data_IF_381722198815
#
_entry.id   IF_381722198815
#
_cell.length_a   1.000
_cell.length_b   1.000
_cell.length_c   1.000
_cell.angle_alpha   90.00
_cell.angle_beta   90.00
_cell.angle_gamma   90.00
#
_symmetry.space_group_name_H-M   'P 1'
#
loop_
_entity.id
_entity.type
_entity.pdbx_description
1 polymer ?
#
# COMPACT_ATOMS: atom_id res chain seq x y z
N UNK A 1 8.09 -4.86 6.71
CA UNK A 1 8.35 -5.19 8.51
C UNK A 1 7.38 -5.93 8.95
N UNK A 2 7.36 -6.94 9.82
CA UNK A 2 6.37 -7.54 10.41
C UNK A 2 5.69 -7.27 11.85
N UNK A 3 6.84 -6.16 12.60
CA UNK A 3 6.50 -5.47 13.37
C UNK A 3 6.92 -3.91 13.41
N UNK A 4 5.71 -3.46 13.24
CA UNK A 4 5.81 -1.96 13.15
C UNK A 4 6.01 -1.35 14.67
N UNK A 5 6.80 -0.06 14.29
CA UNK A 5 6.98 0.58 15.51
C UNK A 5 5.56 1.52 16.01
N UNK A 6 5.23 2.27 15.06
CA UNK A 6 4.20 2.99 14.89
C UNK A 6 3.07 2.46 13.90
N UNK A 7 1.70 2.67 14.31
CA UNK A 7 0.25 2.02 13.65
C UNK A 7 -0.50 3.33 13.88
N UNK A 8 -1.09 4.16 12.68
CA UNK A 8 -2.29 5.03 12.79
C UNK A 8 -3.20 4.43 12.26
N UNK A 9 -4.25 4.39 13.39
CA UNK A 9 -5.33 3.87 12.96
C UNK A 9 -6.49 4.57 12.60
N UNK A 10 -6.59 4.57 11.34
CA UNK A 10 -8.11 5.50 11.11
C UNK A 10 -9.72 5.31 11.64
N UNK A 11 -9.90 4.47 11.89
CA UNK A 11 -10.93 3.90 12.33
C UNK A 11 -10.93 2.52 13.35
N UNK A 12 -11.94 2.41 13.95
CA UNK A 12 -12.02 1.01 14.97
C UNK A 12 -11.19 0.27 14.40
N UNK A 13 -12.10 -0.32 13.13
CA UNK A 13 -11.97 -1.94 12.35
C UNK A 13 -10.17 -1.92 11.99
N UNK A 14 -9.57 -0.74 11.59
CA UNK A 14 -8.60 -0.80 11.36
C UNK A 14 -7.32 -0.65 12.59
N UNK A 15 -7.76 -0.32 13.67
CA UNK A 15 -7.01 -0.73 15.03
C UNK A 15 -7.58 -2.10 15.62
N UNK A 16 -8.50 -2.66 15.37
CA UNK A 16 -8.80 -4.53 15.50
C UNK A 16 -7.92 -5.10 14.87
N UNK A 17 -8.08 -4.77 13.90
CA UNK A 17 -7.04 -5.78 12.70
C UNK A 17 -5.39 -5.94 12.80
N UNK A 18 -4.89 -4.94 12.85
CA UNK A 18 -3.49 -4.19 12.78
C UNK A 18 -3.28 -4.17 13.92
N UNK A 19 -3.98 -4.26 15.44
CA UNK A 19 -2.87 -3.72 16.61
C UNK A 19 -2.26 -5.01 17.14
N UNK A 20 -2.28 -6.18 16.81
CA UNK A 20 -1.88 -7.11 17.12
C UNK A 20 -0.36 -7.37 16.43
N UNK A 21 -0.01 -6.61 15.33
CA UNK A 21 1.25 -6.80 14.28
C UNK A 21 1.97 -5.61 15.16
N UNK A 22 1.55 -4.49 15.65
CA UNK A 22 2.11 -3.54 16.48
C UNK A 22 3.03 -3.95 17.86
N UNK A 23 4.18 -3.38 17.84
CA UNK A 23 5.28 -3.82 18.97
C UNK A 23 5.03 -3.66 20.40
N UNK A 24 4.33 -4.31 21.55
CA UNK A 24 4.45 -4.21 22.65
C UNK A 24 5.43 -2.23 23.29
N UNK A 25 4.56 -1.24 23.55
CA UNK A 25 5.16 -0.14 23.60
C UNK A 25 5.14 0.64 22.59
N UNK A 26 4.92 0.14 21.29
CA UNK A 26 5.12 0.91 20.44
C UNK A 26 3.98 1.74 20.41
N UNK A 27 4.04 2.82 19.08
CA UNK A 27 3.14 4.13 18.97
C UNK A 27 1.90 4.26 18.19
N UNK A 28 0.62 4.12 18.96
CA UNK A 28 -0.39 4.11 18.27
C UNK A 28 -1.47 5.76 18.04
N UNK A 29 -0.99 6.23 17.09
CA UNK A 29 -2.07 6.98 16.51
C UNK A 29 -3.81 7.18 15.75
N UNK A 30 -4.17 7.32 17.07
CA UNK A 30 -5.69 7.36 16.65
C UNK A 30 -6.01 8.88 16.09
N UNK A 31 -7.50 8.17 14.93
CA UNK A 31 -8.51 9.75 14.43
C UNK A 31 -9.18 9.58 15.33
N UNK A 32 -9.38 10.35 16.31
CA UNK A 32 -10.55 10.10 17.43
C UNK A 32 -11.94 10.56 17.36
N UNK A 33 -12.20 11.28 16.00
CA UNK A 33 -13.80 11.50 15.72
C UNK A 33 -13.84 10.32 14.57
N UNK A 34 -13.30 9.59 14.49
CA UNK A 34 -13.87 8.37 13.90
C UNK A 34 -14.62 6.83 15.35
N UNK A 35 -13.51 6.93 16.90
CA UNK A 35 -14.32 6.53 17.40
C UNK A 35 -15.45 6.47 18.14
N UNK A 36 -16.21 6.61 17.13
CA UNK A 36 -17.86 7.02 17.90
C UNK A 36 -18.01 5.45 18.37
N UNK A 37 -19.58 5.48 19.07
CA UNK A 37 -19.96 4.35 19.28
C UNK A 37 -20.64 3.66 18.08
N UNK A 38 -21.65 4.04 16.94
CA UNK A 38 -21.53 3.51 15.95
C UNK A 38 -20.88 2.94 15.30
N UNK A 39 -19.63 2.90 15.12
CA UNK A 39 -17.76 2.48 14.38
C UNK A 39 -17.40 1.52 15.56
N UNK A 40 -17.75 1.76 16.61
CA UNK A 40 -16.79 0.81 17.51
C UNK A 40 -18.05 -0.32 17.27
N UNK A 41 -18.99 -0.46 17.47
CA UNK A 41 -20.18 -1.27 17.43
C UNK A 41 -20.10 -2.13 15.93
N UNK A 42 -19.76 -1.31 14.68
CA UNK A 42 -19.50 -2.29 13.54
C UNK A 42 -18.44 -2.62 13.66
N UNK A 43 -16.84 -2.47 14.25
CA UNK A 43 -16.07 -3.16 14.20
C UNK A 43 -16.02 -4.20 15.33
N UNK A 44 -17.06 -4.60 15.85
CA UNK A 44 -17.82 -5.95 16.84
C UNK A 44 -16.85 -5.18 18.21
N UNK A 45 -16.60 -4.16 18.68
CA UNK A 45 -16.34 -3.72 19.79
C UNK A 45 -17.14 -4.17 20.94
N UNK A 46 -17.02 -4.11 22.51
CA UNK A 46 -18.16 -4.31 23.21
C UNK A 46 -17.89 -2.85 24.26
N UNK A 47 -16.54 -2.12 24.22
CA UNK A 47 -16.43 -1.37 25.03
C UNK A 47 -15.05 -0.47 24.11
N UNK A 48 -15.43 0.73 24.18
CA UNK A 48 -14.22 1.99 23.81
C UNK A 48 -12.84 1.18 24.04
N UNK A 49 -11.72 0.86 23.25
CA UNK A 49 -10.54 0.86 23.19
C UNK A 49 -9.90 1.82 23.78
N UNK A 50 -10.56 3.04 23.18
CA UNK A 50 -9.30 4.34 23.93
C UNK A 50 -10.10 4.47 25.55
N UNK A 51 -10.66 3.98 25.77
CA UNK A 51 -11.06 4.50 27.61
C UNK A 51 -11.06 3.47 28.23
N UNK A 52 -11.01 1.88 27.96
CA UNK A 52 -11.21 0.34 28.96
C UNK A 52 -9.57 -0.01 29.14
N UNK A 53 -8.71 0.51 28.95
CA UNK A 53 -7.63 0.61 29.57
C UNK A 53 -7.19 -0.64 28.65
N UNK A 54 -7.36 -1.25 27.46
CA UNK A 54 -7.15 -2.34 26.86
C UNK A 54 -5.74 -1.95 25.81
N UNK A 55 -5.38 -0.58 25.70
CA UNK A 55 -4.43 0.44 24.82
C UNK A 55 -3.23 0.31 25.75
N UNK A 56 -3.31 -0.04 27.27
CA UNK A 56 -2.61 0.87 28.14
C UNK A 56 -0.78 0.28 27.97
N UNK A 57 -0.74 -1.07 26.96
CA UNK A 57 0.79 -1.12 26.70
C UNK A 57 1.46 -0.73 25.30
N UNK A 58 0.46 0.47 25.15
CA UNK A 58 0.88 1.14 23.86
C UNK A 58 0.98 2.72 24.16
N UNK A 59 1.75 3.19 23.74
CA UNK A 59 1.67 4.97 23.96
C UNK A 59 0.55 5.40 22.55
N UNK A 60 -0.64 5.47 23.18
CA UNK A 60 -1.64 6.11 22.58
C UNK A 60 -1.95 7.85 22.25
N UNK A 61 -1.49 7.69 21.25
CA UNK A 61 -1.92 9.65 20.91
C UNK A 61 -3.39 9.35 20.23
N UNK A 62 -4.19 10.43 20.53
CA UNK A 62 -5.28 10.60 20.00
C UNK A 62 -5.72 11.92 19.33
N UNK A 63 -5.95 12.50 17.86
CA UNK A 63 -5.99 13.30 17.27
C UNK A 63 -7.24 13.33 16.51
N UNK A 64 -8.01 14.33 16.83
CA UNK A 64 -9.21 15.20 15.51
C UNK A 64 -8.42 15.27 14.42
N UNK A 65 -7.87 14.00 13.51
CA UNK A 65 -7.50 14.20 12.11
C UNK A 65 -8.45 14.46 10.91
N UNK A 66 -9.49 14.01 10.80
CA UNK A 66 -11.07 14.43 10.21
C UNK A 66 -11.26 15.56 10.29
N UNK A 67 -11.38 16.21 11.51
CA UNK A 67 -11.67 17.75 11.84
C UNK A 67 -10.62 18.99 11.92
N UNK A 68 -9.33 18.53 12.03
CA UNK A 68 -8.35 18.99 11.33
C UNK A 68 -8.15 19.10 9.68
N UNK A 69 -8.47 18.60 8.98
CA UNK A 69 -7.67 18.44 7.97
C UNK A 69 -9.12 19.05 7.03
N UNK A 70 -10.70 18.83 7.59
CA UNK A 70 -11.51 19.34 7.01
C UNK A 70 -11.71 20.58 7.00
N UNK A 71 -10.94 21.48 8.18
CA UNK A 71 -10.65 22.86 8.91
C UNK A 71 -9.10 23.51 7.68
N UNK A 72 -8.42 22.71 7.20
CA UNK A 72 -7.20 23.06 6.25
C UNK A 72 -8.18 22.70 4.99
N UNK A 73 -8.66 22.69 4.46
CA UNK A 73 -9.56 22.57 3.52
C UNK A 73 -10.38 23.54 3.11
N UNK A 74 -10.93 24.37 4.36
CA UNK A 74 -12.59 24.81 3.93
C UNK A 74 -13.05 25.73 3.35
N UNK A 75 -11.99 26.53 2.67
CA UNK A 75 -11.73 27.81 1.92
C UNK A 75 -11.66 27.20 0.48
N UNK A 76 -11.77 26.09 0.29
CA UNK A 76 -11.56 25.33 -1.18
C UNK A 76 -13.11 24.83 -1.86
N UNK A 77 -13.84 24.97 -0.74
CA UNK A 77 -15.20 24.83 -0.89
C UNK A 77 -15.63 23.17 -1.78
N UNK A 78 -14.70 22.10 -1.41
CA UNK A 78 -15.04 21.03 -1.79
C UNK A 78 -16.32 20.40 -1.27
N UNK A 79 -16.69 19.32 -2.05
CA UNK A 79 -18.11 18.73 -1.30
C UNK A 79 -17.45 17.71 -0.32
N UNK A 80 -17.91 17.61 1.24
CA UNK A 80 -17.99 17.11 2.20
C UNK A 80 -16.80 15.43 1.60
N UNK A 81 -17.33 14.71 0.92
CA UNK A 81 -16.93 13.99 0.64
C UNK A 81 -15.59 13.61 0.32
N UNK A 82 -15.32 14.51 -0.59
CA UNK A 82 -13.91 15.05 -1.36
C UNK A 82 -12.76 15.60 -0.17
N UNK A 83 -13.36 16.45 0.78
CA UNK A 83 -12.55 17.14 1.21
C UNK A 83 -12.00 15.89 2.62
N UNK A 84 -13.38 15.24 2.94
CA UNK A 84 -12.54 14.27 3.93
C UNK A 84 -11.65 12.88 3.63
N UNK A 85 -11.68 12.75 2.13
CA UNK A 85 -10.55 12.01 1.67
C UNK A 85 -9.40 12.57 2.32
N UNK A 86 -9.16 13.65 1.83
CA UNK A 86 -8.10 14.16 2.04
C UNK A 86 -7.26 14.18 3.59
N UNK A 87 -7.94 13.64 4.52
CA UNK A 87 -7.52 12.97 5.72
C UNK A 87 -6.10 11.76 5.49
N UNK A 88 -6.19 11.05 4.50
CA UNK A 88 -5.07 10.40 4.44
C UNK A 88 -3.48 11.19 3.80
N UNK A 89 -3.65 12.35 3.22
CA UNK A 89 -2.51 12.94 3.06
C UNK A 89 -2.26 13.52 4.72
N UNK A 90 -3.03 14.29 5.67
CA UNK A 90 -3.18 15.12 6.41
C UNK A 90 -2.20 13.77 8.13
N UNK A 91 -2.70 12.59 7.77
CA UNK A 91 -2.38 10.71 8.29
C UNK A 91 -0.42 11.13 8.06
N UNK A 92 -0.57 11.27 6.76
CA UNK A 92 0.80 10.75 6.25
C UNK A 92 1.95 11.71 5.89
N UNK A 93 1.16 13.35 6.14
CA UNK A 93 2.12 14.77 6.68
C UNK A 93 2.59 14.56 7.98
N UNK A 94 1.74 14.08 9.48
CA UNK A 94 1.84 13.63 10.63
C UNK A 94 3.38 12.55 10.48
N UNK A 95 2.80 11.58 9.81
CA UNK A 95 4.15 10.42 9.54
C UNK A 95 5.52 11.07 9.21
N UNK A 96 5.23 12.11 8.23
CA UNK A 96 7.03 12.38 7.80
C UNK A 96 7.65 13.67 8.76
N UNK A 97 6.82 13.84 9.47
CA UNK A 97 7.28 14.70 10.45
C UNK A 97 7.65 13.99 11.88
N UNK A 98 6.67 12.57 11.71
CA UNK A 98 7.24 11.86 13.06
C UNK A 98 8.52 11.22 12.57
N UNK A 99 9.13 10.62 11.31
CA UNK A 99 10.53 10.19 11.02
C UNK A 99 11.04 11.21 10.24
N UNK A 100 10.97 12.32 10.55
CA UNK A 100 11.97 13.28 9.98
C UNK A 100 12.23 13.11 8.31
N UNK A 101 11.06 12.98 7.82
CA UNK A 101 11.29 12.97 6.40
C UNK A 101 10.79 13.96 5.56
N UNK A 102 11.65 14.44 4.41
CA UNK A 102 10.65 15.07 3.50
C UNK A 102 9.73 14.88 2.75
N UNK A 103 8.68 16.17 2.60
CA UNK A 103 7.57 15.17 1.88
C UNK A 103 7.43 15.55 0.33
N UNK A 104 8.86 16.14 -0.09
CA UNK A 104 8.60 16.56 -1.36
C UNK A 104 8.33 15.39 -2.54
N UNK A 105 8.42 14.41 -2.52
CA UNK A 105 8.35 13.20 -3.35
C UNK A 105 6.73 13.63 -3.53
N UNK A 106 6.09 13.47 -2.05
CA UNK A 106 4.59 13.14 -1.82
C UNK A 106 3.88 14.45 -2.59
N UNK A 107 4.69 15.76 -2.29
CA UNK A 107 4.24 16.79 -3.19
C UNK A 107 4.23 16.53 -4.64
N UNK A 108 5.20 15.99 -5.61
CA UNK A 108 5.40 15.73 -6.70
C UNK A 108 4.13 15.19 -7.42
N UNK A 109 3.98 13.67 -6.47
CA UNK A 109 3.51 13.32 -6.52
C UNK A 109 2.02 13.44 -6.55
N UNK A 110 1.76 14.09 -5.99
CA UNK A 110 0.26 14.79 -5.75
C UNK A 110 -0.34 15.45 -6.84
N UNK A 111 0.98 16.47 -7.16
CA UNK A 111 0.94 16.92 -8.29
C UNK A 111 0.56 16.49 -9.38
N UNK A 112 0.97 15.74 -10.03
CA UNK A 112 0.79 14.90 -11.26
C UNK A 112 -0.03 13.81 -11.47
N UNK A 113 -0.60 13.62 -9.90
CA UNK A 113 -1.40 12.54 -9.94
C UNK A 113 -3.14 13.20 -9.66
N UNK A 114 -3.23 14.36 -9.35
CA UNK A 114 -4.60 14.89 -8.92
C UNK A 114 -4.92 16.03 -10.43
N UNK A 115 -5.25 15.90 -11.71
CA UNK A 115 -5.46 16.95 -12.33
C UNK A 115 -6.90 17.55 -12.33
N UNK A 116 -7.61 17.90 -11.15
CA UNK A 116 -8.55 18.23 -10.52
C UNK A 116 -7.35 19.71 -9.55
N UNK A 117 -7.06 21.38 -9.97
CA UNK A 117 -6.03 22.26 -9.30
C UNK A 117 -7.10 21.48 -7.82
N UNK A 118 -8.62 22.00 -7.58
CA UNK A 118 -8.87 21.61 -6.14
C UNK A 118 -8.73 20.93 -5.40
N UNK A 119 -8.60 19.88 -5.72
CA UNK A 119 -8.40 18.20 -5.21
C UNK A 119 -6.91 18.47 -5.14
N UNK A 120 -5.93 19.08 -6.01
CA UNK A 120 -5.03 19.08 -5.67
C UNK A 120 -4.23 19.94 -4.85
N UNK A 121 -4.62 21.00 -4.41
CA UNK A 121 -4.48 21.88 -3.48
C UNK A 121 -4.87 21.79 -1.94
N UNK A 122 -6.22 20.55 -2.18
CA UNK A 122 -6.43 20.62 -0.87
C UNK A 122 -5.98 19.32 -0.01
N UNK A 123 -5.30 18.44 -1.18
CA UNK A 123 -4.31 17.30 -0.85
C UNK A 123 -3.05 17.89 -0.45
N UNK A 124 -1.82 18.82 -0.83
CA UNK A 124 -1.51 20.02 -0.49
C UNK A 124 -1.62 20.38 0.55
N UNK A 125 -2.48 21.03 0.98
CA UNK A 125 -2.57 21.49 2.21
C UNK A 125 -2.99 20.66 3.59
N UNK A 126 -3.78 19.42 3.01
CA UNK A 126 -4.13 18.38 4.55
C UNK A 126 -2.71 17.80 4.66
N UNK A 127 -1.87 17.47 4.08
CA UNK A 127 -0.20 16.99 4.33
C UNK A 127 0.46 18.15 4.97
N UNK A 128 0.48 19.69 4.50
CA UNK A 128 0.86 20.11 5.22
C UNK A 128 0.74 20.58 6.61
N UNK A 129 -0.81 20.69 6.73
CA UNK A 129 -1.42 20.71 7.88
C UNK A 129 -1.04 19.26 8.55
N UNK A 130 -0.70 18.25 8.65
CA UNK A 130 -0.63 17.49 9.30
C UNK A 130 1.20 17.37 9.62
N UNK A 131 1.72 17.88 8.53
CA UNK A 131 3.56 17.68 9.00
C UNK A 131 3.57 19.03 10.01
N UNK A 132 2.91 20.00 9.94
CA UNK A 132 2.92 21.52 10.74
C UNK A 132 1.69 20.66 12.41
N UNK A 133 1.38 20.11 12.13
CA UNK A 133 0.09 19.79 13.45
C UNK A 133 1.60 18.83 14.18
N UNK A 134 2.06 17.66 13.67
CA UNK A 134 3.02 17.16 14.34
C UNK A 134 4.84 17.89 14.84
N UNK A 135 4.54 18.96 14.38
CA UNK A 135 5.81 19.35 14.72
C UNK A 135 5.00 20.77 16.38
N UNK A 136 3.62 21.62 16.00
CA UNK A 136 3.30 22.11 16.99
C UNK A 136 2.34 21.61 18.26
N UNK A 137 2.12 20.16 18.25
CA UNK A 137 1.25 19.36 18.96
C UNK A 137 1.70 19.49 20.53
N UNK A 138 3.28 19.15 20.09
CA UNK A 138 4.28 18.64 21.90
C UNK A 138 3.61 17.36 21.86
N UNK A 139 2.90 16.21 21.24
CA UNK A 139 2.07 14.98 21.73
C UNK A 139 3.34 14.22 21.38
N UNK A 140 4.71 13.89 20.67
CA UNK A 140 5.38 13.02 21.05
C UNK A 140 6.66 13.07 21.25
N UNK A 141 6.94 12.94 22.37
CA UNK A 141 8.01 13.19 22.92
C UNK A 141 9.88 12.64 22.16
N UNK A 142 9.08 11.78 21.05
CA UNK A 142 10.33 11.44 20.38
C UNK A 142 10.20 11.60 19.01
N UNK A 143 10.86 11.96 17.83
CA UNK A 143 10.74 11.75 16.74
C UNK A 143 11.99 10.54 16.44
N UNK A 144 11.78 9.67 15.13
CA UNK A 144 12.23 8.70 14.49
C UNK A 144 13.40 9.36 13.46
N UNK A 145 14.34 8.59 13.46
CA UNK A 145 15.35 8.71 11.90
C UNK A 145 15.78 7.37 11.23
N UNK A 146 14.89 7.56 10.23
CA UNK A 146 15.09 6.38 8.99
C UNK A 146 16.34 6.75 8.29
N UNK A 147 17.72 6.00 8.45
CA UNK A 147 18.93 6.38 8.18
C UNK A 147 18.73 5.33 7.08
N UNK A 148 19.10 6.36 5.62
CA UNK A 148 19.98 5.99 4.19
C UNK A 148 20.29 4.51 4.39
N UNK A 149 19.62 3.48 4.11
CA UNK A 149 20.41 2.55 3.60
C UNK A 149 21.62 1.90 3.14
N UNK A 150 22.24 1.70 3.36
CA UNK A 150 24.13 1.55 2.67
C UNK A 150 24.23 0.30 1.67
N UNK A 151 23.46 0.87 0.62
CA UNK A 151 23.74 -0.23 -0.52
C UNK A 151 24.79 0.11 -1.64
N UNK A 152 25.51 -0.61 -2.22
CA UNK A 152 26.45 -0.37 -3.13
C UNK A 152 26.25 0.47 -4.40
N UNK A 153 26.86 1.01 -4.62
CA UNK A 153 26.52 2.53 -6.22
C UNK A 153 26.15 1.98 -6.85
N UNK A 154 24.76 2.22 -7.55
CA UNK A 154 24.77 1.41 -8.89
C UNK A 154 23.29 1.97 -9.44
N UNK A 155 22.56 1.70 -10.41
CA UNK A 155 21.46 1.95 -10.95
C UNK A 155 20.56 0.99 -10.25
N UNK A 156 19.85 1.77 -9.63
CA UNK A 156 18.26 0.51 -8.79
C UNK A 156 16.83 1.02 -9.47
N UNK A 157 16.04 -0.20 -9.38
CA UNK A 157 14.85 0.47 -9.78
C UNK A 157 14.10 -0.60 -8.42
N UNK A 158 12.73 0.26 -8.54
CA UNK A 158 11.55 -0.61 -7.21
C UNK A 158 11.38 -1.86 -8.48
N UNK A 159 11.09 -3.19 -8.36
CA UNK A 159 10.75 -4.43 -9.15
C UNK A 159 9.82 -5.04 -7.58
N UNK A 160 8.70 -5.12 -8.94
CA UNK A 160 7.87 -6.25 -8.19
C UNK A 160 8.10 -7.86 -8.14
N UNK A 161 7.76 -8.51 -7.05
CA UNK A 161 8.32 -9.90 -7.42
C UNK A 161 7.95 -10.71 -8.57
N UNK A 162 6.64 -10.40 -9.43
CA UNK A 162 6.00 -10.71 -10.49
C UNK A 162 7.24 -10.36 -11.81
N UNK A 163 7.09 -9.05 -11.54
CA UNK A 163 7.97 -8.59 -12.58
C UNK A 163 9.80 -8.87 -12.67
N UNK A 164 9.92 -8.94 -11.43
CA UNK A 164 11.29 -10.30 -11.23
C UNK A 164 11.51 -11.45 -11.69
N UNK A 165 10.21 -12.12 -11.71
CA UNK A 165 9.82 -13.95 -12.30
C UNK A 165 10.12 -13.54 -13.70
N UNK A 166 9.13 -12.72 -14.25
CA UNK A 166 8.88 -12.09 -15.48
C UNK A 166 10.12 -12.37 -16.37
N UNK A 167 11.28 -11.39 -15.89
CA UNK A 167 12.24 -10.97 -16.26
C UNK A 167 13.16 -12.12 -16.12
N UNK A 168 13.16 -12.86 -15.24
CA UNK A 168 13.75 -14.21 -14.84
C UNK A 168 13.52 -15.56 -15.54
N UNK A 169 12.53 -15.40 -16.39
CA UNK A 169 11.53 -16.47 -17.29
C UNK A 169 12.01 -16.12 -18.54
N UNK A 170 12.40 -14.43 -19.15
CA UNK A 170 12.90 -14.22 -20.12
C UNK A 170 14.03 -14.56 -20.57
N UNK A 171 15.00 -14.09 -19.00
CA UNK A 171 16.37 -15.02 -19.04
C UNK A 171 16.92 -16.08 -19.72
N UNK A 172 15.66 -16.63 -19.01
CA UNK A 172 15.82 -18.33 -19.20
C UNK A 172 15.80 -19.05 -20.45
N UNK A 173 14.91 -18.56 -20.94
CA UNK A 173 14.02 -18.80 -22.17
C UNK A 173 15.63 -18.36 -22.99
N UNK A 174 15.89 -17.16 -23.39
CA UNK A 174 17.03 -16.71 -23.86
C UNK A 174 18.45 -17.49 -23.88
N UNK A 175 18.95 -17.91 -22.46
CA UNK A 175 19.59 -18.90 -22.21
C UNK A 175 19.71 -20.49 -22.56
N UNK A 176 18.90 -20.76 -22.49
CA UNK A 176 18.49 -22.15 -23.08
C UNK A 176 18.36 -22.25 -24.23
N UNK A 177 17.85 -20.86 -25.19
CA UNK A 177 17.23 -21.55 -26.96
C UNK A 177 15.97 -21.85 -26.88
N UNK A 178 15.11 -22.31 -25.84
CA UNK A 178 13.97 -22.07 -26.04
C UNK A 178 12.68 -21.33 -25.98
N UNK A 179 11.84 -21.41 -26.82
CA UNK A 179 11.02 -20.78 -26.84
C UNK A 179 9.58 -20.84 -25.50
N UNK A 180 9.43 -19.20 -24.47
CA UNK A 180 8.66 -19.25 -24.02
C UNK A 180 7.53 -19.18 -23.58
N UNK A 181 6.93 -20.21 -23.34
CA UNK A 181 5.42 -19.95 -23.26
C UNK A 181 4.60 -20.30 -22.22
N UNK A 182 3.31 -19.37 -21.97
CA UNK A 182 2.54 -18.88 -20.66
C UNK A 182 1.21 -19.10 -20.89
N UNK A 183 0.79 -20.10 -20.63
CA UNK A 183 -0.80 -20.61 -20.23
C UNK A 183 -0.98 -20.07 -18.83
N UNK A 184 -2.13 -19.05 -19.07
CA UNK A 184 -2.53 -18.27 -17.52
C UNK A 184 -3.77 -18.02 -17.87
N UNK A 185 -4.33 -17.37 -16.63
CA UNK A 185 -6.20 -17.53 -16.38
C UNK A 185 -6.08 -16.03 -15.85
N UNK A 186 -7.16 -15.15 -15.40
CA UNK A 186 -7.35 -13.97 -15.24
C UNK A 186 -7.49 -14.17 -13.41
N UNK A 187 -6.61 -14.35 -12.94
CA UNK A 187 -6.57 -13.81 -11.23
C UNK A 187 -5.40 -13.48 -10.54
N UNK A 188 -5.81 -12.48 -9.95
CA UNK A 188 -5.16 -11.59 -8.52
C UNK A 188 -4.45 -12.27 -7.47
N UNK A 189 -3.02 -12.43 -7.71
CA UNK A 189 -2.27 -11.11 -8.39
C UNK A 189 -1.44 -11.52 -9.74
N UNK A 190 -1.53 -13.50 -9.79
CA UNK A 190 -0.78 -13.61 -10.68
C UNK A 190 -1.04 -13.21 -12.29
N UNK A 191 -2.07 -12.41 -12.43
CA UNK A 191 -2.03 -11.59 -13.96
C UNK A 191 -1.52 -10.80 -14.27
N UNK A 192 -0.29 -10.48 -13.37
CA UNK A 192 0.66 -9.56 -13.59
C UNK A 192 2.07 -9.85 -14.48
N UNK A 193 2.10 -11.53 -13.76
CA UNK A 193 3.19 -12.01 -15.30
C UNK A 193 2.42 -12.05 -16.30
N UNK A 194 1.06 -12.64 -16.62
CA UNK A 194 0.49 -12.49 -17.99
C UNK A 194 0.96 -11.18 -18.77
N UNK A 195 0.38 -9.87 -17.91
CA UNK A 195 0.85 -8.87 -18.64
C UNK A 195 1.73 -8.40 -19.03
N UNK A 196 2.78 -8.70 -17.47
CA UNK A 196 4.11 -8.53 -18.13
C UNK A 196 4.78 -9.20 -19.30
N UNK A 197 4.49 -10.52 -19.34
CA UNK A 197 5.13 -11.46 -20.47
C UNK A 197 4.67 -11.21 -21.64
N UNK A 198 3.02 -10.72 -21.99
CA UNK A 198 2.37 -10.07 -23.11
C UNK A 198 3.22 -8.94 -23.36
N UNK A 199 3.65 -8.17 -22.64
CA UNK A 199 4.60 -7.25 -23.28
C UNK A 199 5.87 -7.45 -24.27
N UNK A 200 5.98 -8.97 -24.40
CA UNK A 200 7.37 -9.00 -24.76
C UNK A 200 7.56 -10.20 -25.53
N UNK A 201 6.13 -10.17 -26.39
CA UNK A 201 5.86 -10.76 -27.84
C UNK A 201 7.10 -10.68 -28.62
N UNK A 202 7.35 -9.24 -29.04
CA UNK A 202 8.81 -9.39 -30.01
C UNK A 202 9.88 -10.21 -29.71
N UNK A 203 10.41 -10.29 -27.91
CA UNK A 203 11.23 -11.26 -27.92
C UNK A 203 10.77 -12.85 -28.25
N UNK A 204 9.98 -12.91 -28.81
CA UNK A 204 9.29 -14.47 -29.05
C UNK A 204 8.76 -14.85 -27.69
N UNK A 205 8.13 -14.45 -27.16
CA UNK A 205 7.05 -15.09 -25.66
C UNK A 205 5.84 -15.20 -26.29
N UNK A 206 5.36 -16.15 -26.28
CA UNK A 206 3.95 -16.95 -26.90
C UNK A 206 3.37 -16.89 -25.22
N UNK A 207 2.08 -15.88 -25.04
CA UNK A 207 1.08 -15.74 -23.82
C UNK A 207 -0.38 -16.40 -24.36
N UNK A 208 -0.89 -17.41 -23.76
CA UNK A 208 -2.10 -18.34 -23.87
C UNK A 208 -2.83 -17.77 -22.76
N UNK A 209 -4.13 -16.67 -22.97
CA UNK A 209 -5.22 -16.73 -21.99
C UNK A 209 -6.53 -18.21 -21.88
N UNK A 210 -6.40 -18.60 -20.82
CA UNK A 210 -7.46 -19.41 -20.75
C UNK A 210 -8.31 -19.03 -19.93
N UNK A 211 -9.51 -20.23 -20.00
CA UNK A 211 -11.06 -19.71 -19.15
C UNK A 211 -10.84 -19.78 -17.71
N UNK A 212 -10.00 -20.67 -17.41
CA UNK A 212 -9.54 -21.50 -15.89
C UNK A 212 -7.88 -22.20 -15.38
N UNK A 213 -8.14 -22.76 -14.68
CA UNK A 213 -7.01 -22.99 -13.96
C UNK A 213 -6.73 -24.05 -15.20
N UNK A 214 -7.78 -25.37 -14.91
CA UNK A 214 -7.14 -26.90 -15.85
C UNK A 214 -7.06 -26.48 -17.31
N UNK A 215 -7.50 -25.77 -17.75
CA UNK A 215 -7.36 -25.13 -19.35
C UNK A 215 -5.98 -24.41 -19.34
N UNK A 216 -5.78 -23.44 -18.59
CA UNK A 216 -4.03 -23.02 -18.86
C UNK A 216 -3.19 -24.24 -18.63
N UNK A 217 -3.13 -24.69 -17.25
CA UNK A 217 -1.95 -25.65 -16.84
C UNK A 217 -1.97 -26.90 -18.02
N UNK A 218 -3.19 -27.23 -18.90
CA UNK A 218 -2.91 -28.16 -20.20
C UNK A 218 -2.59 -27.63 -20.83
N UNK A 219 -2.80 -26.24 -21.47
CA UNK A 219 -2.17 -25.51 -22.43
C UNK A 219 -0.54 -25.54 -22.03
N UNK A 220 -0.07 -25.16 -21.23
CA UNK A 220 1.29 -25.18 -21.28
C UNK A 220 2.31 -26.69 -21.00
N UNK A 221 1.11 -27.95 -20.44
CA UNK A 221 1.86 -29.42 -20.50
C UNK A 221 1.72 -29.58 -21.91
N UNK A 222 0.76 -28.98 -23.04
CA UNK A 222 1.00 -29.39 -24.03
C UNK A 222 2.00 -28.63 -24.73
N UNK A 223 2.36 -27.17 -24.66
CA UNK A 223 3.84 -26.72 -24.95
C UNK A 223 4.94 -27.01 -24.45
N UNK A 224 5.14 -27.77 -23.42
CA UNK A 224 5.83 -28.54 -22.98
C UNK A 224 6.58 -29.45 -23.74
N UNK A 225 5.75 -30.05 -23.79
CA UNK A 225 5.65 -31.83 -24.68
C UNK A 225 5.96 -31.28 -26.24
N UNK A 226 5.76 -29.89 -26.50
CA UNK A 226 6.15 -29.53 -28.07
C UNK A 226 7.40 -29.06 -27.76
N UNK A 227 8.08 -28.61 -26.79
CA UNK A 227 9.45 -28.36 -26.81
C UNK A 227 10.06 -26.64 -26.17
N UNK A 228 9.03 -26.44 -26.12
CA UNK A 228 8.75 -25.18 -25.41
C UNK A 228 9.28 -25.16 -23.81
N UNK A 229 9.79 -23.64 -23.04
CA UNK A 229 9.98 -23.21 -21.75
C UNK A 229 8.49 -22.81 -21.52
N UNK A 230 7.71 -23.83 -20.75
CA UNK A 230 6.18 -23.67 -20.33
C UNK A 230 5.64 -23.63 -19.14
N UNK A 231 5.10 -22.42 -18.75
CA UNK A 231 4.55 -22.23 -17.62
C UNK A 231 3.38 -21.94 -17.36
N UNK A 232 2.89 -22.07 -16.30
CA UNK A 232 1.54 -21.24 -15.93
C UNK A 232 1.36 -20.65 -14.53
N UNK A 233 0.41 -19.97 -14.24
CA UNK A 233 0.76 -19.46 -13.14
C UNK A 233 -0.67 -19.26 -12.47
N UNK A 234 -0.72 -19.06 -11.05
CA UNK A 234 -1.74 -19.42 -10.22
C UNK A 234 -1.98 -18.91 -9.15
N UNK A 235 -3.09 -18.53 -8.38
CA UNK A 235 -2.82 -18.42 -6.72
C UNK A 235 -4.20 -19.42 -6.37
N UNK A 236 -3.96 -19.39 -4.68
CA UNK A 236 -5.35 -19.96 -4.09
C UNK A 236 -5.79 -20.91 -4.34
N UNK A 237 -6.95 -21.31 -5.03
CA UNK A 237 -7.49 -22.80 -5.32
C UNK A 237 -7.02 -23.51 -6.22
N UNK A 238 -6.52 -22.71 -6.94
CA UNK A 238 -5.53 -23.48 -8.48
C UNK A 238 -4.30 -24.32 -7.96
N UNK A 239 -4.17 -24.15 -6.45
CA UNK A 239 -3.10 -25.20 -6.03
C UNK A 239 -3.77 -25.92 -5.11
N UNK A 240 -4.55 -26.05 -4.90
CA UNK A 240 -5.19 -27.10 -3.78
C UNK A 240 -5.72 -28.81 -4.76
#
# INVERSE_FOLDING_TARGET
GDAPDVLVAMNPAALKVNLRDLKPGGMLILNSEAFSAKNLTHAGYQANPVTDGSLANYKVFSADITGMTLRAVESLQLNNRAAVRCKNFFALGLVYWLYNRDPQHTVVYIEEKFKDPSLREANLRALKAGYNFGETAELFDRSYEVRQAQIPKGNYRNISGNEALSLGFLAAAELSGLQLFLGSYPITPASDILHALASFKHLGVRTFQAEDEIAAICSAIGAAYSGALALTTTSGPGLA
#
